data_IF_127093590407
#
_entry.id   IF_127093590407
#
_cell.length_a   1.000
_cell.length_b   1.000
_cell.length_c   1.000
_cell.angle_alpha   90.00
_cell.angle_beta   90.00
_cell.angle_gamma   90.00
#
_symmetry.space_group_name_H-M   'P 1'
#
loop_
_entity.id
_entity.type
_entity.pdbx_description
1 polymer ?
#
# COMPACT_ATOMS: atom_id res chain seq x y z
N UNK A 1 -15.89 -3.46 12.02
CA UNK A 1 -14.51 -2.79 11.88
C UNK A 1 -14.34 -1.72 10.74
N UNK A 2 -14.12 -0.75 10.83
CA UNK A 2 -14.11 0.47 9.38
C UNK A 2 -13.03 0.06 8.49
N UNK A 3 -13.05 -0.58 7.30
CA UNK A 3 -12.12 -0.56 6.06
C UNK A 3 -11.64 0.92 5.94
N UNK A 4 -9.74 0.84 6.03
CA UNK A 4 -9.13 2.07 6.23
C UNK A 4 -8.60 2.20 4.62
N UNK A 5 -8.91 3.31 3.76
CA UNK A 5 -8.26 3.29 2.74
C UNK A 5 -7.08 4.35 2.83
N UNK A 6 -5.99 4.15 2.20
CA UNK A 6 -4.64 4.51 2.39
C UNK A 6 -4.11 5.14 1.03
N UNK A 7 -4.06 6.26 0.66
CA UNK A 7 -3.58 6.51 -1.10
C UNK A 7 -2.09 6.96 -0.87
N UNK A 8 -1.05 6.13 -1.41
CA UNK A 8 0.20 6.41 -1.44
C UNK A 8 0.87 6.14 -2.40
N UNK A 9 2.21 6.39 -2.54
CA UNK A 9 2.86 7.26 -3.68
C UNK A 9 4.21 5.94 -3.95
N UNK A 10 4.57 4.98 -2.79
CA UNK A 10 5.23 4.10 -2.74
C UNK A 10 5.17 3.12 -1.33
N UNK A 11 5.42 1.90 -1.47
CA UNK A 11 5.24 0.79 -0.87
C UNK A 11 6.19 0.46 -0.26
N UNK A 12 6.16 0.26 1.50
CA UNK A 12 7.23 -0.58 2.17
C UNK A 12 6.80 -1.35 3.39
N UNK A 13 7.80 -2.46 3.46
CA UNK A 13 7.35 -3.72 4.55
C UNK A 13 6.54 -3.07 5.58
N UNK A 14 7.47 -1.81 6.34
CA UNK A 14 7.30 -0.98 7.26
C UNK A 14 5.89 -0.38 7.80
N UNK A 15 5.27 -0.32 6.44
CA UNK A 15 3.91 0.26 6.64
C UNK A 15 2.70 -0.72 7.21
N UNK A 16 3.27 -2.12 7.57
CA UNK A 16 2.01 -2.65 7.85
C UNK A 16 2.53 -3.17 9.83
N UNK A 17 1.43 -3.03 10.09
CA UNK A 17 1.34 -3.52 11.65
C UNK A 17 1.51 -5.20 11.90
N UNK A 18 0.62 -5.76 10.94
CA UNK A 18 0.79 -7.28 11.22
C UNK A 18 2.03 -8.12 10.79
N UNK A 19 2.16 -9.51 11.39
CA UNK A 19 3.62 -9.76 10.98
C UNK A 19 3.37 -10.96 10.20
N UNK A 20 2.27 -11.31 9.49
CA UNK A 20 2.02 -12.43 8.41
C UNK A 20 0.81 -11.93 7.64
N UNK A 21 1.39 -11.16 6.37
CA UNK A 21 0.11 -9.88 5.55
C UNK A 21 0.78 -10.55 4.38
N UNK A 22 -0.56 -10.59 3.28
CA UNK A 22 -0.57 -10.95 2.05
C UNK A 22 -1.02 -9.81 1.05
N UNK A 23 -0.43 -9.32 -0.02
CA UNK A 23 -1.22 -7.74 -0.34
C UNK A 23 -1.40 -8.78 -2.02
N UNK A 24 -2.75 -8.36 -2.10
CA UNK A 24 -3.33 -8.45 -3.66
C UNK A 24 -3.69 -7.17 -4.29
N UNK A 25 -2.74 -7.47 -5.39
CA UNK A 25 -2.85 -6.09 -6.10
C UNK A 25 -3.65 -6.22 -7.53
N UNK A 26 -4.66 -5.08 -7.58
CA UNK A 26 -5.28 -4.70 -8.67
C UNK A 26 -4.83 -3.57 -9.58
N UNK A 27 -4.68 -4.14 -10.90
CA UNK A 27 -4.75 -2.78 -11.59
C UNK A 27 -5.65 -1.53 -12.22
N UNK A 28 -6.01 -0.47 -11.81
CA UNK A 28 -6.96 0.58 -11.67
C UNK A 28 -6.43 1.73 -12.86
N UNK A 29 -7.71 1.96 -13.57
CA UNK A 29 -7.72 3.32 -14.38
C UNK A 29 -7.96 4.34 -13.51
N UNK A 30 -7.78 5.82 -14.07
CA UNK A 30 -7.94 6.97 -13.38
C UNK A 30 -8.75 7.58 -13.05
N UNK A 31 -10.03 6.60 -13.35
CA UNK A 31 -10.97 7.33 -13.12
C UNK A 31 -11.99 6.19 -11.98
N UNK A 32 -11.11 4.77 -12.10
CA UNK A 32 -11.38 4.12 -10.65
C UNK A 32 -10.87 4.35 -9.75
N UNK A 33 -9.43 4.82 -9.66
CA UNK A 33 -8.60 5.08 -8.46
C UNK A 33 -9.18 6.71 -7.98
N UNK A 34 -9.68 7.52 -8.97
CA UNK A 34 -10.23 8.96 -8.15
C UNK A 34 -11.49 8.75 -7.26
N UNK A 35 -12.27 7.88 -7.75
CA UNK A 35 -13.66 7.23 -7.66
C UNK A 35 -13.97 6.49 -6.03
N UNK A 36 -12.61 5.85 -6.01
CA UNK A 36 -12.22 4.92 -4.46
C UNK A 36 -11.23 6.56 -4.04
N UNK A 37 -10.58 6.59 -3.80
CA UNK A 37 -10.21 7.83 -3.26
C UNK A 37 -10.78 8.62 -2.74
N UNK A 38 -11.85 9.43 -3.19
CA UNK A 38 -12.96 10.02 -2.64
C UNK A 38 -13.03 10.30 -1.26
N UNK A 39 -12.95 8.79 -0.17
CA UNK A 39 -13.10 9.04 0.79
C UNK A 39 -11.56 8.48 1.40
N UNK A 40 -10.80 8.12 0.82
CA UNK A 40 -9.22 8.13 1.30
C UNK A 40 -8.57 9.14 2.64
N UNK A 41 -7.77 8.24 3.20
CA UNK A 41 -7.04 9.44 3.64
C UNK A 41 -5.35 9.33 2.58
N UNK A 42 -5.13 10.76 2.55
CA UNK A 42 -3.37 10.51 1.35
C UNK A 42 -2.68 10.84 2.42
N UNK A 43 -1.72 10.02 1.89
CA UNK A 43 -0.34 9.85 2.25
C UNK A 43 0.90 9.65 1.41
N UNK A 44 0.81 10.63 0.04
CA UNK A 44 0.91 10.59 -0.77
C UNK A 44 2.54 11.53 -0.84
N UNK A 45 3.51 10.99 -0.38
CA UNK A 45 5.28 11.70 -0.11
C UNK A 45 5.83 11.97 -1.16
N UNK A 46 5.24 12.46 -2.55
CA UNK A 46 5.63 12.63 -3.70
C UNK A 46 5.33 13.87 -3.85
N UNK A 47 5.88 14.93 -3.72
CA UNK A 47 5.30 16.19 -4.24
C UNK A 47 4.48 16.17 -5.93
N UNK A 48 5.27 15.43 -7.25
CA UNK A 48 4.45 15.70 -8.15
C UNK A 48 3.63 14.87 -8.75
N UNK A 49 3.80 13.70 -7.37
CA UNK A 49 2.26 12.60 -7.87
C UNK A 49 1.62 13.34 -7.15
N UNK A 50 1.11 13.99 -6.28
CA UNK A 50 0.34 14.94 -5.48
C UNK A 50 -0.53 15.93 -6.63
N UNK A 51 0.28 16.65 -7.25
CA UNK A 51 0.40 17.64 -7.93
C UNK A 51 -0.61 17.22 -9.21
N UNK A 52 -0.11 15.85 -10.08
CA UNK A 52 -0.73 14.92 -10.84
C UNK A 52 -2.10 14.80 -10.43
N UNK A 53 -2.65 13.96 -9.28
CA UNK A 53 -3.67 13.08 -8.29
C UNK A 53 -4.48 14.62 -7.76
N UNK A 54 -3.86 15.66 -8.12
CA UNK A 54 -4.95 16.26 -6.73
C UNK A 54 -5.17 16.06 -5.27
N UNK A 55 -4.10 15.36 -5.05
CA UNK A 55 -4.67 14.77 -3.85
C UNK A 55 -3.27 15.48 -2.71
N UNK A 56 -3.27 15.34 -1.61
CA UNK A 56 -3.08 16.71 -0.76
C UNK A 56 -1.41 15.81 -0.38
N UNK A 57 -0.54 15.98 -0.38
CA UNK A 57 0.86 15.75 0.06
C UNK A 57 0.93 15.65 1.40
N UNK A 58 1.34 14.54 1.71
CA UNK A 58 1.80 14.00 3.06
C UNK A 58 2.60 12.83 3.29
N UNK A 59 3.87 13.41 4.29
CA UNK A 59 4.38 12.48 4.45
C UNK A 59 4.37 11.49 5.77
N UNK A 60 3.27 11.38 6.48
CA UNK A 60 3.17 11.16 7.87
C UNK A 60 3.12 9.30 7.36
N UNK A 61 3.39 8.78 8.37
CA UNK A 61 3.47 7.11 8.00
C UNK A 61 2.31 6.53 7.79
N UNK A 62 2.11 5.69 7.24
CA UNK A 62 0.68 4.76 7.14
C UNK A 62 1.35 3.42 8.19
N UNK A 63 -0.15 2.96 8.62
CA UNK A 63 0.00 1.89 9.37
C UNK A 63 -0.94 0.76 9.03
N UNK A 64 -0.63 0.17 7.90
CA UNK A 64 -1.99 -0.44 7.75
C UNK A 64 -2.08 -1.41 8.24
N UNK A 65 -3.82 -2.58 8.34
CA UNK A 65 -3.76 -3.17 9.07
C UNK A 65 -4.38 -4.27 8.00
N UNK A 66 -4.42 -5.85 8.42
CA UNK A 66 -5.35 -6.56 7.48
C UNK A 66 -6.77 -5.59 7.63
N UNK A 67 -7.12 -6.08 5.99
CA UNK A 67 -8.77 -5.42 5.55
C UNK A 67 -8.40 -3.76 5.04
N UNK A 68 -7.26 -3.40 5.41
CA UNK A 68 -7.45 -2.11 4.97
C UNK A 68 -7.02 -2.61 3.09
N UNK A 69 -7.48 -0.95 2.42
CA UNK A 69 -6.83 -0.97 1.28
C UNK A 69 -5.77 0.27 0.89
N UNK A 70 -4.73 0.05 0.09
CA UNK A 70 -3.85 0.50 -0.72
C UNK A 70 -4.13 1.18 -1.50
N UNK A 71 -4.23 2.50 -2.23
CA UNK A 71 -4.54 3.10 -3.24
C UNK A 71 -3.18 3.45 -3.91
N UNK A 72 -3.11 2.73 -4.96
CA UNK A 72 -1.16 3.16 -5.36
C UNK A 72 -1.23 4.17 -6.66
N UNK A 73 -0.32 5.55 -6.59
CA UNK A 73 -0.03 6.06 -7.72
C UNK A 73 1.23 6.40 -8.02
N UNK A 74 1.63 5.55 -8.69
CA UNK A 74 3.01 5.43 -9.47
C UNK A 74 3.34 6.14 -10.53
N UNK A 75 4.66 6.76 -10.77
CA UNK A 75 5.40 6.56 -11.94
C UNK A 75 6.21 5.73 -12.24
N UNK A 76 6.00 5.25 -13.21
CA UNK A 76 7.08 3.91 -14.22
C UNK A 76 7.47 4.65 -15.50
N UNK A 77 8.70 4.27 -15.55
CA UNK A 77 9.27 5.17 -17.03
C UNK A 77 8.20 6.65 -17.43
N UNK A 78 8.28 7.20 -16.71
CA UNK A 78 7.64 8.41 -17.09
C UNK A 78 5.92 8.11 -17.27
N UNK A 79 5.36 6.91 -16.70
CA UNK A 79 3.63 6.72 -17.02
C UNK A 79 3.17 6.95 -15.71
N UNK A 80 1.83 7.40 -15.42
CA UNK A 80 1.65 7.44 -14.09
C UNK A 80 0.41 5.94 -13.89
N UNK A 81 0.63 5.00 -13.04
CA UNK A 81 -0.26 4.18 -13.01
C UNK A 81 -0.55 3.73 -11.69
N UNK A 82 -1.89 3.06 -11.52
CA UNK A 82 -2.48 3.06 -10.21
C UNK A 82 -3.06 1.80 -10.17
N UNK A 83 -2.89 1.06 -8.86
CA UNK A 83 -3.22 -0.01 -8.29
C UNK A 83 -3.83 -0.19 -6.84
N UNK A 84 -4.86 -0.51 -6.97
CA UNK A 84 -5.86 -0.83 -5.79
C UNK A 84 -5.18 -2.28 -4.52
N UNK A 85 -4.86 -2.36 -3.78
CA UNK A 85 -4.07 -3.16 -2.85
C UNK A 85 -4.69 -3.62 -1.61
N UNK A 86 -5.36 -4.95 -1.43
CA UNK A 86 -5.49 -5.58 -0.22
C UNK A 86 -4.78 -6.35 0.01
N UNK A 87 -5.04 -5.67 2.04
CA UNK A 87 -3.84 -5.95 2.61
C UNK A 87 -4.89 -7.25 3.05
N UNK A 88 -4.02 -8.63 2.56
CA UNK A 88 -5.54 -9.73 3.19
C UNK A 88 -3.87 -10.55 4.90
N UNK A 89 -4.73 -11.17 5.75
CA UNK A 89 -4.00 -11.93 6.16
C UNK A 89 -3.44 -13.22 5.30
N UNK A 90 -2.21 -13.52 5.88
CA UNK A 90 -1.34 -14.43 5.14
C UNK A 90 -2.26 -16.47 5.44
N UNK A 91 -2.80 -17.10 4.02
CA UNK A 91 -3.06 -18.13 4.59
C UNK A 91 -2.02 -19.12 4.81
N UNK A 92 -0.88 -18.61 4.53
CA UNK A 92 0.48 -20.09 4.70
C UNK A 92 1.47 -18.85 5.60
N UNK A 93 1.14 -18.95 6.84
CA UNK A 93 2.04 -18.16 7.82
C UNK A 93 3.64 -18.92 7.82
N UNK A 94 4.87 -18.38 7.74
CA UNK A 94 6.26 -19.22 7.90
C UNK A 94 5.80 -19.51 9.41
N UNK A 95 6.37 -20.79 8.95
CA UNK A 95 6.80 -21.73 10.44
C UNK A 95 8.00 -21.08 11.34
N UNK A 96 7.80 -21.36 12.66
CA UNK A 96 9.56 -20.53 13.45
C UNK A 96 10.08 -20.97 12.45
N UNK A 97 10.66 -22.47 12.32
CA UNK A 97 11.95 -23.02 11.60
C UNK A 97 11.86 -21.73 10.20
N UNK A 98 11.38 -21.61 9.20
CA UNK A 98 11.11 -20.85 7.82
C UNK A 98 11.85 -19.12 8.53
N UNK A 99 10.81 -18.69 9.19
CA UNK A 99 11.54 -17.30 10.20
C UNK A 99 12.75 -17.38 10.40
N UNK A 100 13.14 -18.44 11.02
CA UNK A 100 14.42 -18.40 11.69
C UNK A 100 15.79 -18.08 10.74
N UNK A 101 15.46 -19.20 9.59
CA UNK A 101 16.38 -19.35 8.31
C UNK A 101 16.30 -17.81 7.60
N UNK A 102 15.31 -17.32 7.36
CA UNK A 102 15.46 -15.97 6.74
C UNK A 102 15.74 -15.06 7.70
N UNK A 103 15.70 -14.91 8.57
CA UNK A 103 16.55 -13.70 9.81
C UNK A 103 18.46 -14.06 9.35
N UNK A 104 18.28 -15.52 9.47
CA UNK A 104 20.10 -15.52 9.16
C UNK A 104 20.61 -15.18 7.89
N UNK A 105 19.94 -15.34 6.74
CA UNK A 105 19.78 -14.95 5.32
C UNK A 105 19.85 -13.55 5.51
N UNK A 106 19.16 -12.54 6.23
CA UNK A 106 18.83 -11.20 6.11
C UNK A 106 20.41 -10.94 7.43
N UNK A 107 21.16 -11.13 7.69
CA UNK A 107 21.97 -11.11 8.48
C UNK A 107 23.74 -10.35 7.83
#
# INVERSE_FOLDING_TARGET
MKIMKFIISSISPGMFQAKNWDLKFHELTEDEFQALAMDGFSHIGHQDIAEVTGLAYNKDPVHARIGDVLLLAQKYRGVLRFHGIQVLESENPLSREEEYYMEEEMR
#
